data_IF_146034661262
#
_entry.id   IF_146034661262
#
_cell.length_a   1.000
_cell.length_b   1.000
_cell.length_c   1.000
_cell.angle_alpha   90.00
_cell.angle_beta   90.00
_cell.angle_gamma   90.00
#
_symmetry.space_group_name_H-M   'P 1'
#
loop_
_entity.id
_entity.type
_entity.pdbx_description
1 polymer ?
#
# COMPACT_ATOMS: atom_id res chain seq x y z
N UNK A 1 15.09 -3.14 -10.76
CA UNK A 1 15.19 -4.02 -11.25
C UNK A 1 13.63 -4.32 -12.25
N UNK A 2 13.37 -4.10 -13.58
CA UNK A 2 12.12 -4.12 -14.15
C UNK A 2 11.47 -5.63 -14.00
N UNK A 3 10.49 -5.32 -13.62
CA UNK A 3 9.37 -6.32 -13.58
C UNK A 3 9.47 -7.13 -14.21
N UNK A 4 9.48 -6.84 -15.79
CA UNK A 4 9.90 -7.51 -16.92
C UNK A 4 11.19 -8.72 -17.02
N UNK A 5 12.25 -8.52 -16.09
CA UNK A 5 13.09 -9.12 -16.16
C UNK A 5 13.31 -10.30 -15.17
N UNK A 6 12.06 -10.07 -14.04
CA UNK A 6 11.85 -11.77 -13.52
C UNK A 6 10.67 -11.88 -12.62
N UNK A 7 9.49 -12.52 -13.63
CA UNK A 7 7.85 -12.47 -12.79
C UNK A 7 8.13 -13.18 -11.45
N UNK A 8 9.00 -14.08 -11.23
CA UNK A 8 8.82 -14.95 -10.20
C UNK A 8 8.92 -14.12 -9.21
N UNK A 9 10.12 -13.58 -9.29
CA UNK A 9 10.54 -12.29 -7.91
C UNK A 9 9.50 -11.26 -8.10
N UNK A 10 9.27 -10.69 -8.64
CA UNK A 10 7.94 -9.59 -8.57
C UNK A 10 7.19 -10.10 -7.98
N UNK A 11 6.78 -11.50 -8.22
CA UNK A 11 5.38 -11.93 -7.58
C UNK A 11 5.84 -11.98 -6.07
N UNK A 12 6.54 -12.95 -5.64
CA UNK A 12 7.15 -12.83 -4.59
C UNK A 12 6.90 -11.84 -3.51
N UNK A 13 7.88 -10.50 -4.46
CA UNK A 13 7.64 -9.20 -3.58
C UNK A 13 6.45 -9.31 -2.81
N UNK A 14 5.54 -8.83 -4.05
CA UNK A 14 3.67 -8.22 -3.60
C UNK A 14 3.17 -9.12 -3.07
N UNK A 15 3.48 -10.68 -3.02
CA UNK A 15 2.97 -11.73 -1.91
C UNK A 15 3.92 -11.38 -0.31
N UNK A 16 4.97 -11.01 -0.66
CA UNK A 16 5.43 -10.64 0.73
C UNK A 16 4.26 -9.38 1.10
N UNK A 17 4.15 -8.25 0.57
CA UNK A 17 3.42 -7.15 1.30
C UNK A 17 1.87 -7.49 1.34
N UNK A 18 1.54 -8.40 0.55
CA UNK A 18 0.25 -8.72 0.94
C UNK A 18 0.20 -9.51 2.27
N UNK A 19 1.51 -10.08 3.14
CA UNK A 19 1.80 -10.73 4.37
C UNK A 19 1.78 -10.12 5.26
N UNK A 20 2.44 -9.12 4.82
CA UNK A 20 2.53 -7.54 5.84
C UNK A 20 0.76 -6.97 6.10
N UNK A 21 0.21 -7.17 5.35
CA UNK A 21 -1.03 -6.43 5.35
C UNK A 21 -2.13 -7.52 6.46
N UNK A 22 -2.13 -8.69 6.15
CA UNK A 22 -2.54 -9.20 7.11
C UNK A 22 -2.07 -9.80 8.91
N UNK A 23 -0.69 -9.39 8.40
CA UNK A 23 0.06 -9.28 9.92
C UNK A 23 -0.76 -7.69 10.59
N UNK A 24 -0.52 -7.10 9.81
CA UNK A 24 -1.01 -5.45 10.54
C UNK A 24 -2.84 -5.64 10.96
N UNK A 25 -3.53 -6.47 10.16
CA UNK A 25 -4.86 -6.16 10.30
C UNK A 25 -5.08 -7.66 11.81
N UNK A 26 -4.03 -8.62 11.60
CA UNK A 26 -4.51 -9.67 12.97
C UNK A 26 -3.89 -8.88 13.93
N UNK A 27 -2.66 -8.07 14.06
CA UNK A 27 -2.06 -7.26 15.48
C UNK A 27 -3.03 -6.15 16.06
N UNK A 28 -3.83 -5.54 15.37
CA UNK A 28 -4.57 -4.34 15.45
C UNK A 28 -3.67 -3.20 14.90
N UNK A 29 -3.73 -2.68 14.09
CA UNK A 29 -2.94 -1.78 13.09
C UNK A 29 -2.86 -0.67 14.21
N UNK A 30 -1.42 0.04 13.96
CA UNK A 30 -1.31 1.58 14.67
C UNK A 30 -0.46 1.74 13.75
N UNK A 31 -0.18 3.33 13.51
CA UNK A 31 0.17 4.44 12.60
C UNK A 31 1.34 3.85 12.32
N UNK A 32 2.15 3.68 13.56
CA UNK A 32 3.99 3.40 13.22
C UNK A 32 4.38 2.20 12.41
N UNK A 33 3.39 0.73 12.72
CA UNK A 33 3.91 0.03 12.42
C UNK A 33 3.08 -0.18 10.48
N UNK A 34 2.08 0.22 10.12
CA UNK A 34 1.75 0.55 9.28
C UNK A 34 2.29 1.86 8.13
N UNK A 35 2.93 2.39 8.50
CA UNK A 35 4.22 3.54 8.49
C UNK A 35 5.42 2.78 7.84
N UNK A 36 5.93 2.12 8.50
CA UNK A 36 7.02 0.86 7.96
C UNK A 36 6.58 0.14 7.24
N UNK A 37 5.22 -0.25 6.80
CA UNK A 37 4.71 -0.99 6.47
C UNK A 37 4.15 0.05 4.79
N UNK A 38 4.21 0.80 4.58
CA UNK A 38 3.55 1.79 3.95
C UNK A 38 5.03 2.28 2.80
N UNK A 39 6.13 2.63 3.85
CA UNK A 39 7.28 2.81 2.87
C UNK A 39 7.75 1.87 2.13
N UNK A 40 7.80 0.77 2.76
CA UNK A 40 8.45 -0.47 2.00
C UNK A 40 7.51 -0.78 1.07
N UNK A 41 6.43 -1.01 0.86
CA UNK A 41 5.62 -1.09 -0.37
C UNK A 41 6.10 -0.03 -1.03
N UNK A 42 6.05 1.28 -1.03
CA UNK A 42 6.47 1.98 -2.33
C UNK A 42 7.91 2.14 -2.36
N UNK A 43 8.85 1.89 -1.72
CA UNK A 43 10.54 1.39 -1.98
C UNK A 43 10.27 0.05 -3.35
N UNK A 44 9.40 -1.10 -2.85
CA UNK A 44 9.51 -2.09 -3.70
C UNK A 44 8.28 -1.73 -5.13
N UNK A 45 7.43 -1.35 -5.16
CA UNK A 45 6.68 -0.84 -6.21
C UNK A 45 7.51 0.22 -7.50
N UNK A 46 8.38 1.06 -6.58
CA UNK A 46 9.16 1.68 -7.34
C UNK A 46 10.25 1.69 -7.92
N UNK A 47 11.12 0.45 -7.04
CA UNK A 47 11.84 -0.16 -7.63
C UNK A 47 11.90 -1.38 -8.91
N UNK A 48 10.34 -1.56 -8.85
CA UNK A 48 9.92 -2.77 -9.88
C UNK A 48 9.33 -1.82 -11.21
N UNK A 49 8.26 -1.08 -10.69
CA UNK A 49 7.82 -0.59 -12.15
C UNK A 49 8.31 1.00 -12.66
N UNK A 50 9.02 1.71 -11.21
CA UNK A 50 9.42 2.85 -11.58
C UNK A 50 8.40 3.90 -11.19
N UNK A 51 8.56 5.09 -10.67
CA UNK A 51 8.12 6.19 -9.98
C UNK A 51 7.27 6.86 -10.46
N UNK A 52 7.07 6.99 -11.43
CA UNK A 52 6.42 7.48 -12.86
C UNK A 52 5.11 6.23 -13.54
N UNK A 53 5.14 4.97 -13.11
CA UNK A 53 4.45 3.49 -13.51
C UNK A 53 2.75 4.16 -13.53
N UNK A 54 2.15 4.04 -14.24
CA UNK A 54 0.38 3.63 -13.76
C UNK A 54 0.12 2.82 -12.77
N UNK A 55 1.10 1.77 -12.29
CA UNK A 55 0.95 0.98 -11.58
C UNK A 55 1.58 1.62 -9.53
N UNK A 56 2.65 2.33 -9.68
CA UNK A 56 3.10 3.23 -8.81
C UNK A 56 1.80 4.26 -8.23
N UNK A 57 1.13 5.22 -9.42
CA UNK A 57 0.55 5.59 -9.61
C UNK A 57 -1.14 5.34 -9.07
N UNK A 58 -1.48 4.32 -9.14
CA UNK A 58 -2.94 3.31 -8.78
C UNK A 58 -2.51 2.94 -7.52
N UNK A 59 -1.36 3.03 -7.10
CA UNK A 59 -0.63 2.02 -5.46
C UNK A 59 -0.86 3.19 -4.42
N UNK A 60 0.06 4.52 -5.06
CA UNK A 60 -0.32 5.81 -4.53
C UNK A 60 -1.81 6.34 -4.29
N UNK A 61 -2.73 6.26 -5.08
CA UNK A 61 -4.05 6.51 -5.10
C UNK A 61 -4.82 5.78 -3.77
N UNK A 62 -4.67 4.61 -3.75
CA UNK A 62 -4.94 3.94 -2.63
C UNK A 62 -4.95 4.09 -1.48
N UNK A 63 -3.49 4.18 -1.28
CA UNK A 63 -2.87 4.63 0.31
C UNK A 63 -2.28 6.42 0.07
N UNK A 64 -2.27 7.17 -1.05
CA UNK A 64 -1.78 8.43 -0.51
C UNK A 64 -3.09 9.66 -0.86
N UNK A 65 -3.09 10.93 -0.34
CA UNK A 65 -3.93 11.99 -0.23
C UNK A 65 -5.46 12.02 0.01
N UNK A 66 -6.25 12.70 0.75
CA UNK A 66 -6.41 13.80 1.53
C UNK A 66 -7.60 14.14 2.08
N UNK A 67 -7.41 14.31 3.10
CA UNK A 67 -8.94 15.42 3.88
C UNK A 67 -8.99 14.66 5.24
N UNK A 68 -9.07 16.11 6.24
CA UNK A 68 -9.67 15.85 7.76
C UNK A 68 -11.08 15.12 7.59
N UNK A 69 -11.08 13.69 8.52
CA UNK A 69 -12.22 13.20 8.87
C UNK A 69 -13.11 13.96 9.36
N UNK A 70 -14.26 13.89 8.59
CA UNK A 70 -15.57 14.91 9.41
C UNK A 70 -15.54 14.49 10.98
N UNK A 71 -15.45 15.99 11.53
CA UNK A 71 -15.33 15.75 13.09
C UNK A 71 -14.29 15.18 14.07
N UNK A 72 -13.32 15.45 13.23
CA UNK A 72 -11.39 15.14 13.71
C UNK A 72 -10.76 16.56 14.25
N UNK A 73 -10.93 16.80 15.66
CA UNK A 73 -9.60 17.95 15.80
C UNK A 73 -7.95 17.62 15.16
N UNK A 74 -7.66 18.26 14.17
CA UNK A 74 -6.30 18.37 13.55
C UNK A 74 -5.78 19.14 12.29
N UNK A 75 -4.61 19.76 12.67
CA UNK A 75 -4.41 20.29 11.32
C UNK A 75 -4.35 19.64 9.62
N UNK A 76 -4.61 20.24 8.75
CA UNK A 76 -5.24 19.27 7.70
C UNK A 76 -3.94 17.96 7.27
N UNK A 77 -2.98 18.15 7.66
CA UNK A 77 -1.30 17.68 7.34
C UNK A 77 -0.97 17.07 8.79
N UNK A 78 -1.66 17.24 9.41
CA UNK A 78 -1.55 16.54 11.02
C UNK A 78 -2.80 15.39 11.20
N UNK A 79 -2.42 14.21 10.44
CA UNK A 79 -3.02 13.31 10.39
C UNK A 79 -2.67 12.34 11.55
N UNK A 80 -3.59 11.76 12.83
CA UNK A 80 -3.10 10.80 13.68
C UNK A 80 -3.68 9.69 12.35
N UNK A 81 -2.94 8.66 11.82
CA UNK A 81 -3.46 7.45 11.50
C UNK A 81 -4.79 7.14 12.41
N UNK A 82 -6.12 7.32 11.53
CA UNK A 82 -7.53 6.52 12.43
C UNK A 82 -7.31 5.36 11.99
N UNK A 83 -7.37 4.31 12.94
CA UNK A 83 -7.44 2.97 12.70
C UNK A 83 -8.72 3.01 11.47
N UNK A 84 -9.70 3.45 11.89
CA UNK A 84 -11.05 3.26 11.08
C UNK A 84 -11.35 4.71 10.37
N UNK A 85 -12.41 4.16 9.33
CA UNK A 85 -13.27 5.48 8.44
C UNK A 85 -12.66 5.36 7.12
N UNK A 86 -12.90 6.26 6.25
CA UNK A 86 -12.45 5.75 5.20
C UNK A 86 -11.16 5.91 4.32
N UNK A 87 -10.60 6.93 5.42
CA UNK A 87 -9.22 7.30 5.34
C UNK A 87 -8.40 6.41 6.66
N UNK A 88 -8.72 5.55 7.36
CA UNK A 88 -7.85 5.13 8.40
C UNK A 88 -7.32 4.03 7.82
N UNK A 89 -6.36 3.73 8.96
CA UNK A 89 -5.34 2.42 8.47
C UNK A 89 -6.16 1.21 7.88
N UNK A 90 -7.10 0.84 8.50
CA UNK A 90 -7.91 -0.42 7.73
C UNK A 90 -8.07 -0.35 6.08
N UNK A 91 -9.19 0.94 5.78
CA UNK A 91 -9.43 1.21 5.10
C UNK A 91 -8.20 1.43 3.48
N UNK A 92 -7.38 1.98 4.47
CA UNK A 92 -6.04 2.19 3.28
C UNK A 92 -5.74 0.67 2.76
N UNK A 93 -5.41 -0.19 4.00
CA UNK A 93 -4.89 -1.51 3.49
C UNK A 93 -5.85 -2.58 2.73
N UNK A 94 -6.96 -2.38 2.76
CA UNK A 94 -8.44 -2.38 2.07
C UNK A 94 -7.51 -2.98 0.59
N UNK A 95 -7.85 -1.17 0.09
CA UNK A 95 -7.38 -0.70 -1.26
C UNK A 95 -6.20 -1.35 -1.76
N UNK A 96 -4.93 -1.23 -0.87
CA UNK A 96 -4.11 -1.42 -1.16
C UNK A 96 -3.68 -2.94 -1.34
N UNK A 97 -4.38 -3.62 -0.86
CA UNK A 97 -4.28 -5.17 -1.11
C UNK A 97 -5.00 -5.32 -2.25
N UNK A 98 -6.27 -4.58 -2.68
CA UNK A 98 -6.74 -4.89 -4.19
C UNK A 98 -5.74 -4.58 -5.12
N UNK A 99 -5.22 -3.61 -5.35
CA UNK A 99 -4.13 -3.26 -6.30
C UNK A 99 -2.91 -4.29 -5.88
N UNK A 100 -2.71 -4.88 -4.91
CA UNK A 100 -1.57 -5.62 -4.88
C UNK A 100 -1.86 -7.10 -5.92
N UNK A 101 -2.81 -7.35 -4.91
CA UNK A 101 -3.72 -8.32 -5.64
C UNK A 101 -3.56 -8.34 -7.55
N UNK A 102 -4.39 -7.24 -8.12
CA UNK A 102 -4.56 -6.86 -8.93
C UNK A 102 -2.64 -6.69 -10.18
N UNK A 103 -2.23 -6.30 -9.55
CA UNK A 103 -0.43 -6.33 -9.78
C UNK A 103 -0.01 -8.12 -10.05
N UNK A 104 -0.57 -8.45 -9.04
CA UNK A 104 0.23 -9.76 -9.19
C UNK A 104 -0.78 -10.77 -10.55
N UNK A 105 -1.78 -10.56 -11.07
CA UNK A 105 -2.77 -10.84 -12.06
C UNK A 105 -2.57 -10.65 -13.32
N UNK A 106 -1.56 -9.51 -13.23
CA UNK A 106 -1.09 -8.45 -14.08
C UNK A 106 -0.09 -9.10 -14.52
N UNK A 107 0.54 -9.48 -13.52
CA UNK A 107 2.08 -9.84 -14.27
C UNK A 107 2.22 -10.92 -15.28
N UNK A 108 3.28 -11.28 -16.13
CA UNK A 108 3.14 -12.07 -17.05
C UNK A 108 3.68 -13.76 -16.47
N UNK A 109 2.46 -14.41 -17.15
CA UNK A 109 3.07 -15.72 -16.84
C UNK A 109 3.91 -16.18 -17.49
N UNK A 110 5.64 -16.55 -16.18
CA UNK A 110 6.93 -16.92 -16.75
C UNK A 110 6.98 -17.99 -17.15
#
# INVERSE_FOLDING_TARGET
>A
MPVRSNPARARARLEELLKGIAALRGSGPNPFDYDLWENRAREVLEAMYGPDSPEFARYAEAVLKRGRLPGVRGLEENMTLNIHGPWGILARLDRAEAVLRQLIDELPSG
#
